data_IF_640530255405
#
_entry.id   IF_640530255405
#
_cell.length_a   1.000
_cell.length_b   1.000
_cell.length_c   1.000
_cell.angle_alpha   90.00
_cell.angle_beta   90.00
_cell.angle_gamma   90.00
#
_symmetry.space_group_name_H-M   'P 1'
#
loop_
_entity.id
_entity.type
_entity.pdbx_description
1 polymer ?
#
# COMPACT_ATOMS: atom_id res chain seq x y z
N UNK A 1 4.39 32.63 -47.17
CA UNK A 1 3.31 32.44 -46.87
C UNK A 1 3.01 31.32 -46.14
N UNK A 2 4.46 30.32 -46.26
CA UNK A 2 4.26 28.50 -45.43
C UNK A 2 5.16 28.61 -44.21
N UNK A 3 5.68 29.72 -43.49
CA UNK A 3 6.48 30.08 -42.30
C UNK A 3 5.75 30.82 -41.05
N UNK A 4 4.24 30.72 -41.46
CA UNK A 4 3.59 31.55 -39.90
C UNK A 4 2.79 30.68 -39.91
N UNK A 5 2.21 29.13 -40.94
CA UNK A 5 1.31 28.16 -40.30
C UNK A 5 1.66 27.06 -39.18
N UNK A 6 3.48 27.08 -39.44
CA UNK A 6 4.04 26.22 -38.56
C UNK A 6 3.96 26.62 -37.18
N UNK A 7 3.80 27.61 -37.09
CA UNK A 7 4.04 28.65 -35.78
C UNK A 7 3.31 28.32 -34.65
N UNK A 8 1.65 28.55 -35.35
CA UNK A 8 0.32 27.94 -34.50
C UNK A 8 -0.37 26.66 -34.48
N UNK A 9 0.25 25.85 -34.68
CA UNK A 9 0.50 24.38 -34.06
C UNK A 9 1.11 23.55 -32.96
N UNK A 10 2.19 25.21 -32.44
CA UNK A 10 2.85 24.45 -31.47
C UNK A 10 2.34 25.10 -30.30
N UNK A 11 1.54 25.82 -30.64
CA UNK A 11 0.69 26.61 -28.49
C UNK A 11 0.00 25.63 -28.24
N UNK A 12 -0.83 24.30 -29.19
CA UNK A 12 -1.91 23.41 -28.96
C UNK A 12 -1.17 22.68 -27.79
N UNK A 13 -0.34 22.61 -27.87
CA UNK A 13 0.09 21.67 -26.78
C UNK A 13 1.14 22.01 -25.62
N UNK A 14 0.24 23.23 -24.84
CA UNK A 14 0.49 23.49 -23.41
C UNK A 14 -0.28 22.73 -22.70
N UNK A 15 -0.26 21.18 -22.82
CA UNK A 15 -0.38 20.14 -21.69
C UNK A 15 -0.67 21.06 -20.27
N UNK A 16 -2.20 21.14 -19.92
CA UNK A 16 -2.02 21.62 -18.73
C UNK A 16 -2.30 20.55 -17.88
N UNK A 17 -0.86 20.80 -17.61
CA UNK A 17 0.06 19.96 -16.00
C UNK A 17 -0.84 20.74 -14.59
N UNK A 18 -2.18 21.48 -14.53
CA UNK A 18 -2.54 21.54 -13.65
C UNK A 18 -2.06 20.44 -12.66
N UNK A 19 -1.42 20.71 -11.86
CA UNK A 19 -1.46 19.43 -10.94
C UNK A 19 -2.41 20.09 -9.80
N UNK A 20 -3.23 18.87 -9.84
CA UNK A 20 -4.37 19.23 -9.40
C UNK A 20 -3.51 19.00 -7.17
N UNK A 21 -3.39 19.90 -6.87
CA UNK A 21 -3.25 20.44 -5.33
C UNK A 21 -4.38 19.60 -4.57
N UNK A 22 -4.04 17.63 -4.15
CA UNK A 22 -5.11 17.05 -3.43
C UNK A 22 -5.52 17.54 -2.44
N UNK A 23 -6.44 18.20 -1.70
CA UNK A 23 -7.29 18.53 -0.37
C UNK A 23 -6.53 17.51 0.10
N UNK A 24 -5.62 17.55 1.25
CA UNK A 24 -5.49 16.84 2.62
C UNK A 24 -6.51 16.13 3.14
N UNK A 25 -6.02 14.61 3.06
CA UNK A 25 -7.07 13.87 3.69
C UNK A 25 -6.92 14.18 5.19
N UNK A 26 -8.24 14.25 6.18
CA UNK A 26 -8.18 14.34 7.28
C UNK A 26 -9.15 13.86 8.14
N UNK A 27 -7.82 12.12 8.20
CA UNK A 27 -8.55 11.31 9.39
C UNK A 27 -8.65 11.64 10.43
N UNK A 28 -10.32 11.36 11.28
CA UNK A 28 -10.28 11.53 12.93
C UNK A 28 -9.12 10.97 13.45
N UNK A 29 -9.21 11.47 14.84
CA UNK A 29 -8.39 11.33 15.93
C UNK A 29 -8.75 10.19 16.32
N UNK A 30 -9.84 10.05 16.77
CA UNK A 30 -10.29 8.22 17.37
C UNK A 30 -9.64 7.26 16.41
N UNK A 31 -9.67 7.63 14.84
CA UNK A 31 -9.25 6.56 13.64
C UNK A 31 -7.94 6.54 13.65
N UNK A 32 -7.63 7.36 14.07
CA UNK A 32 -5.83 7.30 13.88
C UNK A 32 -5.55 6.40 15.06
N UNK A 33 -5.83 6.75 16.22
CA UNK A 33 -5.72 6.00 17.41
C UNK A 33 -5.99 4.42 16.95
N UNK A 34 -7.08 4.20 16.28
CA UNK A 34 -7.12 2.62 16.17
C UNK A 34 -6.59 2.37 14.94
N UNK A 35 -5.56 2.63 14.04
CA UNK A 35 -5.02 2.44 13.00
C UNK A 35 -3.77 2.51 13.48
N UNK A 36 -2.88 3.45 15.07
CA UNK A 36 -2.09 3.33 15.34
C UNK A 36 -1.74 1.91 16.35
N UNK A 37 -2.95 1.71 16.81
CA UNK A 37 -2.99 -0.26 17.10
C UNK A 37 -2.89 -1.19 16.47
N UNK A 38 -3.77 -0.87 15.22
CA UNK A 38 -3.49 -2.45 14.56
C UNK A 38 -2.04 -2.23 13.85
N UNK A 39 -1.19 -0.94 13.75
CA UNK A 39 -0.11 -0.85 13.01
C UNK A 39 1.10 -1.36 14.37
N UNK A 40 0.70 -0.98 15.86
CA UNK A 40 1.74 -1.75 16.82
C UNK A 40 1.34 -3.24 16.62
N UNK A 41 0.06 -3.87 16.33
CA UNK A 41 -0.32 -5.27 16.26
C UNK A 41 0.18 -6.26 15.09
N UNK A 42 0.28 -5.38 14.15
CA UNK A 42 0.65 -6.13 13.02
C UNK A 42 1.69 -6.75 12.78
N UNK A 43 3.30 -6.77 13.68
CA UNK A 43 4.33 -7.60 13.93
C UNK A 43 4.65 -7.94 14.99
N UNK A 44 3.81 -7.75 15.98
CA UNK A 44 3.02 -8.29 17.66
C UNK A 44 4.11 -9.55 17.54
N UNK A 45 3.47 -10.55 17.30
CA UNK A 45 3.77 -11.78 17.17
C UNK A 45 4.62 -12.29 16.07
N UNK A 46 4.59 -11.84 14.70
CA UNK A 46 6.32 -12.16 14.33
C UNK A 46 7.50 -11.70 14.79
N UNK A 47 7.45 -10.66 15.34
CA UNK A 47 8.50 -9.94 16.18
C UNK A 47 8.87 -11.29 17.25
N UNK A 48 7.96 -11.30 18.13
CA UNK A 48 8.17 -12.33 19.40
C UNK A 48 8.63 -13.58 18.98
N UNK A 49 8.17 -14.29 17.69
CA UNK A 49 8.62 -15.23 17.06
C UNK A 49 9.94 -15.36 16.76
N UNK A 50 9.96 -14.41 15.51
CA UNK A 50 11.61 -14.33 15.16
C UNK A 50 12.54 -14.07 16.56
N UNK A 51 12.50 -13.05 17.20
CA UNK A 51 13.41 -13.03 18.34
C UNK A 51 13.94 -14.57 19.34
N UNK A 52 12.96 -15.48 19.34
CA UNK A 52 13.07 -16.39 20.09
C UNK A 52 13.08 -17.86 19.50
N UNK A 53 13.19 -17.85 17.94
CA UNK A 53 13.08 -18.84 17.15
C UNK A 53 13.89 -20.19 17.62
N UNK A 54 14.78 -19.90 18.54
CA UNK A 54 15.58 -21.26 18.61
C UNK A 54 14.80 -21.60 20.11
N UNK A 55 14.27 -20.47 20.82
CA UNK A 55 13.58 -21.11 22.10
C UNK A 55 12.71 -21.73 22.02
N UNK A 56 11.50 -21.42 21.32
CA UNK A 56 9.90 -21.43 21.05
C UNK A 56 10.16 -23.28 20.35
N UNK A 57 9.11 -23.90 21.18
CA UNK A 57 8.67 -25.22 20.46
C UNK A 57 7.66 -25.02 19.85
N UNK A 58 7.37 -26.00 18.37
CA UNK A 58 6.82 -26.09 17.40
C UNK A 58 5.05 -25.61 17.76
N UNK A 59 4.69 -26.32 18.95
CA UNK A 59 3.09 -25.97 19.00
C UNK A 59 3.06 -24.44 19.40
N UNK A 60 3.85 -23.71 19.89
CA UNK A 60 3.72 -22.52 20.52
C UNK A 60 3.60 -21.42 19.50
N UNK A 61 4.61 -21.64 18.42
CA UNK A 61 5.19 -20.96 17.23
C UNK A 61 3.80 -21.03 16.78
N UNK A 62 3.37 -21.96 16.12
CA UNK A 62 1.85 -22.63 15.49
C UNK A 62 0.86 -21.56 16.23
N UNK A 63 1.12 -21.65 17.17
CA UNK A 63 0.31 -21.04 18.27
C UNK A 63 -0.04 -19.78 17.85
N UNK A 64 1.26 -18.88 17.83
CA UNK A 64 1.09 -17.48 18.00
C UNK A 64 0.92 -17.51 16.43
N UNK A 65 1.37 -17.97 15.34
CA UNK A 65 0.67 -17.81 13.94
C UNK A 65 -0.80 -17.77 13.81
N UNK A 66 -0.85 -18.35 14.68
CA UNK A 66 -2.45 -18.48 14.66
C UNK A 66 -3.13 -17.03 14.91
N UNK A 67 -2.76 -16.67 16.20
CA UNK A 67 -2.87 -15.12 16.79
C UNK A 67 -2.49 -13.91 15.66
N UNK A 68 -1.68 -14.50 15.35
CA UNK A 68 -1.26 -13.31 13.95
C UNK A 68 -2.33 -13.38 13.54
N UNK A 69 -2.61 -14.26 11.72
CA UNK A 69 -3.26 -14.12 11.32
C UNK A 69 -4.82 -13.60 11.35
N UNK A 70 -4.92 -13.83 12.65
CA UNK A 70 -6.54 -13.03 13.38
C UNK A 70 -6.41 -11.92 13.13
N UNK A 71 -4.88 -11.14 13.67
CA UNK A 71 -5.20 -9.71 13.59
C UNK A 71 -4.78 -9.19 11.99
N UNK A 72 -4.20 -9.98 11.55
CA UNK A 72 -3.70 -9.28 10.10
C UNK A 72 -5.51 -9.62 9.53
N UNK A 73 -6.25 -10.91 9.41
CA UNK A 73 -7.29 -10.46 9.32
C UNK A 73 -8.62 -9.33 9.21
N UNK A 74 -8.37 -9.05 10.57
CA UNK A 74 -8.70 -8.09 11.36
C UNK A 74 -8.08 -6.51 10.46
N UNK A 75 -6.99 -6.44 10.46
CA UNK A 75 -6.20 -4.95 9.76
C UNK A 75 -6.68 -5.35 8.60
N UNK A 76 -6.99 -6.12 7.64
CA UNK A 76 -7.09 -5.90 6.32
C UNK A 76 -8.47 -5.90 6.02
N UNK A 77 -9.73 -6.38 6.81
CA UNK A 77 -10.99 -6.05 6.55
C UNK A 77 -11.05 -4.47 7.31
N UNK A 78 -10.54 -4.05 8.02
CA UNK A 78 -10.59 -2.93 8.46
C UNK A 78 -10.07 -2.01 7.67
N UNK A 79 -8.97 -1.78 7.15
CA UNK A 79 -8.23 -1.49 6.30
C UNK A 79 -9.21 -0.87 5.02
N UNK A 80 -9.35 -2.39 4.38
CA UNK A 80 -10.68 -1.95 3.34
C UNK A 80 -11.56 -0.88 3.58
N UNK A 81 -12.36 -1.08 4.34
CA UNK A 81 -13.24 -0.25 4.92
C UNK A 81 -12.68 1.53 4.99
N UNK A 82 -11.62 1.58 6.15
CA UNK A 82 -11.24 2.73 5.76
C UNK A 82 -10.37 3.78 4.28
N UNK A 83 -10.11 2.26 3.65
CA UNK A 83 -9.76 2.75 2.19
C UNK A 83 -10.96 3.31 1.61
N UNK A 84 -11.85 2.58 1.18
CA UNK A 84 -13.66 2.76 1.07
C UNK A 84 -13.84 3.76 0.97
N UNK A 85 -13.91 4.44 2.36
CA UNK A 85 -14.41 5.60 3.27
C UNK A 85 -13.52 6.87 2.52
N UNK A 86 -12.84 6.77 2.59
CA UNK A 86 -10.98 7.90 2.94
C UNK A 86 -10.67 8.20 1.67
N UNK A 87 -10.37 7.11 0.71
CA UNK A 87 -9.47 6.93 -0.45
C UNK A 87 -8.26 6.39 0.57
N UNK A 88 -7.00 5.60 -0.09
CA UNK A 88 -5.76 5.64 0.00
C UNK A 88 -4.79 6.64 1.15
N UNK A 89 -4.64 6.70 1.53
CA UNK A 89 -3.58 7.63 1.99
C UNK A 89 -2.30 7.08 2.97
N UNK A 90 -1.58 8.13 2.78
CA UNK A 90 -0.35 8.18 3.84
C UNK A 90 0.33 9.63 4.27
N UNK A 91 1.50 9.58 4.81
CA UNK A 91 2.08 10.60 5.16
C UNK A 91 2.38 11.71 4.06
N UNK A 92 2.23 11.84 3.10
CA UNK A 92 2.39 12.86 1.80
C UNK A 92 0.73 13.72 1.65
N UNK A 93 -0.14 12.63 1.58
CA UNK A 93 -1.44 13.22 1.51
C UNK A 93 -2.19 13.16 2.51
N UNK A 94 -2.49 13.32 3.81
CA UNK A 94 -2.85 12.74 5.19
C UNK A 94 -2.24 13.61 6.00
N UNK A 95 -3.09 13.80 7.35
CA UNK A 95 -2.82 13.50 8.62
C UNK A 95 -1.90 12.34 9.54
N UNK A 96 -1.81 11.58 8.63
CA UNK A 96 -1.73 10.12 8.97
C UNK A 96 -0.11 10.08 8.96
N UNK A 97 0.39 9.39 9.57
CA UNK A 97 2.53 8.70 9.48
C UNK A 97 2.23 7.87 9.34
N UNK A 98 1.07 6.67 9.32
CA UNK A 98 0.92 5.00 9.51
C UNK A 98 1.23 4.92 8.26
N UNK A 99 2.23 3.94 8.22
CA UNK A 99 2.89 2.97 6.78
C UNK A 99 1.59 1.82 5.72
N UNK A 100 0.41 2.64 5.57
CA UNK A 100 -0.82 1.42 5.33
C UNK A 100 -0.07 0.13 4.03
N UNK A 101 0.59 0.86 3.91
CA UNK A 101 1.27 -0.76 2.52
C UNK A 101 1.66 -1.68 3.35
N UNK A 102 2.55 -1.72 4.78
CA UNK A 102 2.88 -2.32 5.25
C UNK A 102 2.42 -3.65 6.42
N UNK A 103 1.15 -3.01 6.30
CA UNK A 103 -0.30 -3.59 6.86
C UNK A 103 -0.85 -4.59 5.48
N UNK A 104 -1.20 -3.87 4.34
CA UNK A 104 -1.73 -4.48 3.62
C UNK A 104 -0.90 -5.51 2.67
N UNK A 105 0.74 -5.57 2.60
CA UNK A 105 1.51 -6.71 2.50
C UNK A 105 1.11 -8.42 3.34
N UNK A 106 0.48 -8.05 4.37
CA UNK A 106 -0.20 -8.89 5.41
C UNK A 106 -1.50 -9.67 5.07
N UNK A 107 -2.25 -9.31 4.18
CA UNK A 107 -3.34 -9.75 3.70
C UNK A 107 -3.68 -11.25 3.49
N UNK A 108 -4.42 -11.57 4.45
CA UNK A 108 -4.28 -13.38 4.14
C UNK A 108 -5.05 -13.62 2.66
N UNK A 109 -5.23 -14.92 2.59
CA UNK A 109 -5.38 -15.12 1.03
C UNK A 109 -6.59 -14.86 0.93
N UNK A 110 -7.49 -15.40 1.51
CA UNK A 110 -8.92 -14.90 1.18
C UNK A 110 -9.81 -13.80 0.78
N UNK A 111 -8.61 -12.69 1.04
CA UNK A 111 -8.81 -11.26 1.32
C UNK A 111 -8.04 -10.80 -0.25
N UNK A 112 -7.12 -11.15 -1.08
CA UNK A 112 -5.98 -10.80 -1.47
C UNK A 112 -6.69 -10.10 -3.10
N UNK A 113 -7.70 -10.93 -3.11
CA UNK A 113 -8.34 -10.50 -4.60
C UNK A 113 -9.37 -8.77 -3.97
N UNK A 114 -9.84 -8.98 -3.18
CA UNK A 114 -10.58 -7.50 -2.65
C UNK A 114 -9.86 -6.35 -2.47
N UNK A 115 -8.44 -6.95 -1.74
CA UNK A 115 -6.91 -5.69 -1.46
C UNK A 115 -6.73 -5.30 -3.15
N UNK A 116 -6.43 -6.59 -3.89
CA UNK A 116 -6.16 -6.05 -5.31
C UNK A 116 -6.89 -5.18 -6.23
N UNK A 117 -8.10 -5.34 -6.15
CA UNK A 117 -8.83 -4.68 -7.18
C UNK A 117 -8.89 -3.14 -6.39
N UNK A 118 -9.02 -3.01 -5.18
CA UNK A 118 -9.12 -1.66 -4.12
C UNK A 118 -7.49 -1.38 -4.29
N UNK A 119 -6.77 -2.02 -4.62
CA UNK A 119 -5.11 -1.24 -4.55
C UNK A 119 -4.93 -0.36 -6.04
N UNK A 120 -5.60 -1.45 -6.56
CA UNK A 120 -5.34 -1.05 -8.53
C UNK A 120 -6.00 0.32 -8.71
N UNK A 121 -7.50 0.64 -8.22
CA UNK A 121 -8.57 1.70 -8.04
C UNK A 121 -7.73 2.74 -7.36
N UNK A 122 -7.09 2.66 -6.12
CA UNK A 122 -6.85 3.85 -5.64
C UNK A 122 -5.20 4.60 -6.28
N UNK A 123 -4.38 3.20 -6.49
CA UNK A 123 -3.06 3.19 -7.56
C UNK A 123 -3.57 3.96 -8.91
N UNK A 124 -4.31 4.27 -9.82
CA UNK A 124 -4.92 4.49 -10.87
C UNK A 124 -5.52 5.99 -10.87
N UNK A 125 -6.25 6.24 -9.49
CA UNK A 125 -6.01 7.36 -9.14
C UNK A 125 -5.25 8.34 -8.73
N UNK A 126 -4.24 8.04 -8.65
CA UNK A 126 -2.91 8.63 -8.15
C UNK A 126 -2.65 8.39 -7.09
N UNK A 127 -3.47 8.34 -5.79
CA UNK A 127 -3.67 7.51 -4.40
C UNK A 127 -2.24 7.18 -4.07
N UNK A 128 -1.66 6.43 -4.82
CA UNK A 128 -0.41 5.16 -4.26
C UNK A 128 0.47 5.33 -5.07
N UNK A 129 1.98 5.96 -4.63
CA UNK A 129 3.32 5.99 -5.07
C UNK A 129 3.48 4.32 -5.16
N UNK A 130 4.67 4.80 -6.31
CA UNK A 130 4.83 3.44 -7.41
C UNK A 130 5.25 2.71 -6.38
N UNK A 131 6.40 3.07 -5.56
CA UNK A 131 6.86 1.96 -4.70
C UNK A 131 6.31 1.17 -3.83
N UNK A 132 4.89 2.06 -2.85
CA UNK A 132 3.95 1.37 -2.18
C UNK A 132 3.17 0.29 -2.43
N UNK A 133 2.64 1.03 -4.31
CA UNK A 133 1.69 0.02 -4.88
C UNK A 133 2.95 -1.37 -5.01
N UNK A 134 3.98 -1.15 -5.53
CA UNK A 134 4.75 -2.42 -6.15
C UNK A 134 5.36 -3.56 -4.60
N UNK A 135 5.37 -2.41 -3.44
CA UNK A 135 5.71 -3.70 -2.31
C UNK A 135 4.36 -4.22 -1.51
N UNK A 136 2.71 -3.54 -2.31
CA UNK A 136 1.96 -4.48 -1.96
C UNK A 136 1.47 -5.48 -2.91
N UNK A 137 1.51 -5.16 -4.17
CA UNK A 137 0.94 -6.13 -5.50
C UNK A 137 2.19 -7.19 -4.91
N UNK A 138 3.81 -6.92 -5.11
CA UNK A 138 4.86 -8.22 -4.55
C UNK A 138 4.45 -9.29 -3.59
N UNK A 139 3.67 -8.71 -2.80
CA UNK A 139 3.44 -9.60 -1.22
C UNK A 139 2.01 -10.11 -1.63
N UNK A 140 1.14 -9.56 -2.52
CA UNK A 140 -0.07 -10.54 -2.64
C UNK A 140 0.03 -11.42 -3.69
N UNK A 141 0.93 -11.17 -4.09
CA UNK A 141 1.50 -12.24 -5.62
C UNK A 141 1.93 -13.47 -5.07
N UNK A 142 2.25 -13.48 -3.78
CA UNK A 142 3.24 -14.46 -3.23
C UNK A 142 4.83 -14.07 -3.25
N UNK A 143 5.23 -12.62 -4.01
CA UNK A 143 6.53 -12.50 -3.84
C UNK A 143 7.12 -13.38 -5.00
N UNK A 144 6.92 -13.02 -6.79
CA UNK A 144 7.49 -13.63 -7.64
C UNK A 144 8.71 -13.30 -7.51
N UNK A 145 9.72 -13.80 -8.24
CA UNK A 145 10.99 -13.17 -8.42
C UNK A 145 11.23 -11.89 -9.42
N UNK A 146 11.94 -11.32 -8.76
CA UNK A 146 12.17 -10.51 -10.35
C UNK A 146 12.39 -10.50 -11.86
N UNK A 147 12.37 -10.20 -12.71
CA UNK A 147 12.76 -10.80 -13.79
C UNK A 147 13.74 -9.34 -14.22
N UNK A 148 14.60 -10.12 -14.01
CA UNK A 148 15.87 -9.31 -14.76
C UNK A 148 16.42 -9.42 -15.89
N UNK A 149 15.76 -8.68 -16.37
CA UNK A 149 16.79 -8.64 -18.00
C UNK A 149 18.03 -7.69 -17.56
N UNK A 150 18.69 -8.45 -17.64
CA UNK A 150 20.29 -7.85 -17.98
C UNK A 150 20.16 -7.50 -19.59
N UNK A 151 19.48 -6.36 -19.85
CA UNK A 151 20.00 -5.42 -21.41
C UNK A 151 22.04 -5.47 -20.85
N UNK A 152 22.31 -6.11 -21.52
CA UNK A 152 23.63 -6.18 -22.06
C UNK A 152 23.94 -4.99 -22.46
N UNK A 153 24.46 -4.13 -22.12
CA UNK A 153 25.05 -2.91 -22.82
C UNK A 153 26.14 -3.20 -23.34
N UNK A 154 26.60 -3.68 -24.65
CA UNK A 154 27.55 -3.50 -25.50
C UNK A 154 28.51 -2.62 -25.83
#
# INVERSE_FOLDING_TARGET
MKLILTLILFSLFHVNCISQISKKIIIPKNLLNQMNEMFANDQKYRTYISKNRSNLKKFKKDSLWKLQNVIDTYNTKRLIVIIKQYGYFDSGNSNSNIAIYAMLMHTPDELKKEVTDLINIEYEKGKIDEASYGMITWHLEGRPKPIINFKKTD
#
